data_IF_948295867889
#
_entry.id   IF_948295867889
#
_cell.length_a   1.000
_cell.length_b   1.000
_cell.length_c   1.000
_cell.angle_alpha   90.00
_cell.angle_beta   90.00
_cell.angle_gamma   90.00
#
_symmetry.space_group_name_H-M   'P 1'
#
loop_
_entity.id
_entity.type
_entity.pdbx_description
1 polymer ?
#
# COMPACT_ATOMS: atom_id res chain seq x y z
N UNK A 1 17.82 -13.97 2.48
CA UNK A 1 16.91 -13.92 2.70
C UNK A 1 16.41 -12.36 3.74
N UNK A 2 16.01 -11.53 3.61
CA UNK A 2 15.82 -10.57 4.34
C UNK A 2 14.64 -10.17 4.66
N UNK A 3 13.53 -10.41 5.93
CA UNK A 3 12.30 -9.61 6.32
C UNK A 3 12.65 -8.77 6.53
N UNK A 4 11.86 -7.53 5.66
CA UNK A 4 11.41 -6.04 6.13
C UNK A 4 10.73 -5.46 6.39
N UNK A 5 10.23 -4.44 7.37
CA UNK A 5 9.23 -4.17 7.43
C UNK A 5 9.00 -2.47 7.17
N UNK A 6 8.05 -1.88 6.28
CA UNK A 6 8.16 -0.81 6.07
C UNK A 6 6.67 -0.34 5.73
N UNK A 7 6.43 1.03 6.50
CA UNK A 7 5.11 1.57 6.41
C UNK A 7 5.08 2.08 5.10
N UNK A 8 3.50 2.03 5.08
CA UNK A 8 2.85 2.23 3.56
C UNK A 8 1.56 3.14 3.73
N UNK A 9 1.33 4.14 2.53
CA UNK A 9 0.23 4.60 2.59
C UNK A 9 -1.24 3.49 1.93
N UNK A 10 -1.96 3.64 2.40
CA UNK A 10 -3.28 2.60 1.70
C UNK A 10 -4.10 3.42 1.26
N UNK A 11 -3.92 3.37 -0.38
CA UNK A 11 -4.33 4.05 -1.25
C UNK A 11 -5.60 3.60 -1.59
N UNK A 12 -6.08 2.46 -1.75
CA UNK A 12 -7.54 1.62 -1.81
C UNK A 12 -7.84 0.44 -1.72
N UNK A 13 -8.64 -0.57 -2.14
CA UNK A 13 -8.65 -1.48 -2.11
C UNK A 13 -9.01 -2.12 -3.18
N UNK A 14 -8.71 -3.56 -4.50
CA UNK A 14 -9.48 -4.16 -4.92
C UNK A 14 -10.05 -5.54 -4.39
N UNK A 15 -11.09 -5.75 -4.27
CA UNK A 15 -11.82 -6.51 -3.94
C UNK A 15 -11.56 -7.86 -5.12
N UNK A 16 -11.40 -9.22 -4.11
CA UNK A 16 -11.04 -10.61 -4.61
C UNK A 16 -12.02 -11.41 -3.94
N UNK A 17 -11.71 -12.72 -4.63
CA UNK A 17 -12.91 -13.96 -3.83
C UNK A 17 -12.20 -14.26 -2.73
N UNK A 18 -13.13 -15.38 -2.10
CA UNK A 18 -13.42 -16.05 -0.84
C UNK A 18 -12.95 -14.87 0.26
N UNK A 19 -13.25 -13.70 0.34
CA UNK A 19 -13.93 -11.98 0.98
C UNK A 19 -12.30 -11.67 1.73
N UNK A 20 -11.51 -11.88 0.22
CA UNK A 20 -10.25 -11.09 0.76
C UNK A 20 -10.28 -9.86 -0.91
N UNK A 21 -9.10 -9.11 0.20
CA UNK A 21 -8.99 -7.58 -1.11
C UNK A 21 -7.60 -7.53 -1.13
N UNK A 22 -7.65 -7.03 -1.68
CA UNK A 22 -6.19 -6.35 -2.01
C UNK A 22 -5.69 -4.92 -1.45
N UNK A 23 -4.98 -4.94 -0.77
CA UNK A 23 -4.72 -3.18 -0.39
C UNK A 23 -3.87 -2.87 -1.29
N UNK A 24 -4.09 -1.38 -1.97
CA UNK A 24 -3.28 -0.57 -3.00
C UNK A 24 -2.50 0.31 -1.77
N UNK A 25 -1.12 -0.20 -2.15
CA UNK A 25 -0.07 0.29 -1.23
C UNK A 25 0.41 1.52 -1.86
N UNK A 26 0.91 2.95 -1.11
CA UNK A 26 1.90 3.97 -1.39
C UNK A 26 2.65 4.41 -0.77
N UNK A 27 3.72 4.83 -1.45
CA UNK A 27 4.34 5.60 -0.57
C UNK A 27 5.01 7.55 -1.73
N UNK A 28 5.43 8.30 -0.28
CA UNK A 28 6.14 9.47 -1.42
C UNK A 28 8.18 9.19 -1.54
N UNK A 29 7.95 9.66 -3.01
CA UNK A 29 9.53 10.07 -3.46
C UNK A 29 9.73 11.06 -3.99
N UNK A 30 10.54 11.85 -3.26
CA UNK A 30 10.80 12.96 -4.30
C UNK A 30 9.55 13.74 -3.89
N UNK A 31 9.03 13.74 -3.06
CA UNK A 31 7.25 14.60 -2.67
C UNK A 31 6.42 14.19 -3.69
N UNK A 32 6.10 13.18 -4.51
CA UNK A 32 5.18 12.97 -5.05
C UNK A 32 4.82 11.22 -4.91
N UNK A 33 4.06 10.70 -4.86
CA UNK A 33 3.11 9.93 -4.87
C UNK A 33 3.16 8.44 -5.52
N UNK A 34 3.78 7.76 -5.00
CA UNK A 34 4.35 6.39 -6.23
C UNK A 34 3.19 5.42 -5.38
N UNK A 35 2.97 4.64 -6.66
CA UNK A 35 2.75 2.81 -6.35
C UNK A 35 3.33 1.91 -6.13
N UNK A 36 3.27 1.26 -4.86
CA UNK A 36 4.25 0.37 -4.00
C UNK A 36 3.61 -1.25 -4.08
N UNK A 37 2.94 -1.11 -4.95
CA UNK A 37 1.83 -2.82 -4.88
C UNK A 37 0.86 -2.58 -4.27
N UNK A 38 0.78 -4.44 -3.59
CA UNK A 38 -0.29 -4.75 -3.20
C UNK A 38 -0.22 -5.58 -1.99
N UNK A 39 -1.15 -5.86 -0.84
CA UNK A 39 -0.88 -6.80 0.05
C UNK A 39 -2.32 -7.03 0.40
N UNK A 40 -2.57 -8.64 0.44
CA UNK A 40 -3.79 -8.87 0.56
C UNK A 40 -4.24 -8.69 2.14
N UNK A 41 -5.57 -8.62 2.17
CA UNK A 41 -6.06 -8.39 3.53
C UNK A 41 -7.57 -9.04 3.78
N UNK A 42 -7.71 -9.59 4.42
CA UNK A 42 -9.27 -10.07 4.66
C UNK A 42 -10.39 -9.52 4.87
N UNK A 43 -11.56 -9.78 5.00
CA UNK A 43 -12.33 -8.49 5.03
C UNK A 43 -12.94 -8.63 6.58
N UNK A 44 -12.59 -9.39 6.91
CA UNK A 44 -13.37 -9.94 8.37
C UNK A 44 -12.98 -8.65 9.75
N UNK A 45 -11.20 -8.47 9.43
CA UNK A 45 -10.44 -7.74 10.37
C UNK A 45 -10.98 -6.36 10.61
N UNK A 46 -10.80 -5.66 11.76
CA UNK A 46 -10.99 -4.33 11.79
C UNK A 46 -10.20 -3.72 11.11
N UNK A 47 -9.16 -3.91 10.73
CA UNK A 47 -8.21 -3.00 9.71
C UNK A 47 -8.90 -2.82 8.39
N UNK A 48 -9.59 -3.77 7.73
CA UNK A 48 -10.32 -3.62 6.41
C UNK A 48 -11.68 -2.73 6.84
N UNK A 49 -12.28 -2.83 8.29
CA UNK A 49 -13.32 -2.08 8.67
C UNK A 49 -12.92 -0.95 8.31
N UNK A 50 -12.03 0.13 9.11
CA UNK A 50 -11.43 1.12 8.99
C UNK A 50 -11.18 1.62 7.88
N UNK A 51 -10.69 0.85 6.51
CA UNK A 51 -10.30 1.62 5.28
C UNK A 51 -11.10 1.79 4.45
N UNK A 52 -12.87 0.49 4.95
CA UNK A 52 -13.51 0.85 4.29
C UNK A 52 -14.57 2.25 4.32
N UNK A 53 -14.02 2.40 5.76
CA UNK A 53 -14.64 3.64 6.17
C UNK A 53 -14.33 5.37 5.60
N UNK A 54 -13.03 5.00 5.14
CA UNK A 54 -12.51 6.31 4.42
C UNK A 54 -13.19 6.62 3.02
N UNK A 55 -13.59 7.95 2.86
CA UNK A 55 -14.01 8.98 1.74
C UNK A 55 -13.50 8.27 0.11
N UNK A 56 -14.32 8.13 -0.51
CA UNK A 56 -13.41 7.35 -1.47
C UNK A 56 -12.97 8.54 -2.74
N UNK A 57 -12.41 8.33 -3.38
CA UNK A 57 -11.68 9.14 -3.91
C UNK A 57 -11.53 8.90 -5.84
N UNK A 58 -11.20 9.43 -6.33
CA UNK A 58 -10.29 8.94 -7.83
C UNK A 58 -9.17 8.63 -7.55
N UNK A 59 -8.69 7.76 -8.58
CA UNK A 59 -7.19 7.52 -8.18
C UNK A 59 -6.50 8.35 -8.89
N UNK A 60 -5.32 8.47 -7.84
CA UNK A 60 -4.07 9.53 -7.93
C UNK A 60 -3.22 9.93 -8.89
N UNK A 61 -2.77 8.73 -9.53
CA UNK A 61 -2.13 8.48 -10.55
C UNK A 61 -2.78 8.60 -11.96
N UNK A 62 -2.03 9.00 -12.55
CA UNK A 62 -2.50 9.53 -14.17
C UNK A 62 -2.88 8.23 -15.02
N UNK A 63 -1.59 7.23 -15.21
CA UNK A 63 -2.68 6.12 -15.52
C UNK A 63 -3.06 4.98 -14.43
N UNK A 64 -3.80 4.43 -14.30
CA UNK A 64 -4.18 3.18 -13.43
C UNK A 64 -3.23 1.90 -13.79
N UNK A 65 -2.40 2.01 -12.13
CA UNK A 65 -1.65 0.72 -12.37
C UNK A 65 -2.27 -0.34 -12.67
N UNK A 66 -1.37 -1.51 -13.29
CA UNK A 66 -1.89 -2.75 -13.67
C UNK A 66 -2.88 -2.99 -12.77
N UNK A 67 -3.73 -4.32 -12.64
CA UNK A 67 -4.33 -4.86 -12.15
C UNK A 67 -5.13 -4.21 -11.17
N UNK A 68 -5.67 -2.76 -11.25
CA UNK A 68 -6.03 -2.11 -10.15
C UNK A 68 -7.33 -1.13 -10.78
N UNK A 69 -7.75 -1.83 -12.14
CA UNK A 69 -8.96 -1.90 -12.83
C UNK A 69 -9.98 -1.81 -12.08
N UNK A 70 -10.48 -2.61 -11.32
CA UNK A 70 -11.57 -2.45 -9.94
C UNK A 70 -11.50 -1.70 -9.10
N UNK A 71 -10.78 -0.98 -8.91
CA UNK A 71 -10.14 -0.49 -7.29
C UNK A 71 -11.04 0.16 -7.38
N UNK A 72 -11.09 0.72 -5.58
CA UNK A 72 -11.73 1.43 -4.87
C UNK A 72 -10.75 2.28 -4.45
N UNK A 73 -10.85 4.05 -4.84
CA UNK A 73 -9.91 4.35 -4.26
C UNK A 73 -10.23 5.22 -3.08
N UNK A 74 -9.62 5.31 -2.43
CA UNK A 74 -10.15 5.69 -0.75
C UNK A 74 -8.66 7.33 -0.83
N UNK A 75 -9.52 8.43 0.02
CA UNK A 75 -8.51 9.16 0.28
C UNK A 75 -7.41 8.42 0.92
N UNK A 76 -6.08 9.44 0.95
CA UNK A 76 -4.60 8.51 1.74
C UNK A 76 -4.58 9.24 3.34
N UNK A 77 -5.22 8.66 3.72
CA UNK A 77 -5.25 9.27 5.05
C UNK A 77 -4.61 8.19 6.23
N UNK A 78 -4.84 6.12 5.96
CA UNK A 78 -4.11 5.73 6.85
C UNK A 78 -3.14 4.74 6.21
N UNK A 79 -1.91 4.57 7.32
CA UNK A 79 -0.85 4.26 7.17
C UNK A 79 -0.66 2.64 7.55
N UNK A 80 -0.16 1.96 7.04
CA UNK A 80 -0.19 0.60 6.95
C UNK A 80 1.50 0.08 7.60
N UNK A 81 1.37 -1.09 7.91
CA UNK A 81 3.06 -1.52 8.01
C UNK A 81 2.97 -2.72 7.38
N UNK A 82 3.91 -3.39 6.59
CA UNK A 82 3.82 -4.41 5.88
C UNK A 82 4.79 -4.80 5.86
N UNK A 83 5.24 -6.48 6.80
CA UNK A 83 6.53 -6.97 6.31
C UNK A 83 6.16 -7.95 5.21
N UNK A 84 7.53 -7.52 4.54
CA UNK A 84 7.85 -8.57 3.80
C UNK A 84 9.71 -8.94 3.01
N UNK A 85 9.74 -9.53 2.23
CA UNK A 85 11.08 -10.22 1.47
C UNK A 85 11.54 -9.06 0.41
N UNK A 86 12.58 -8.74 0.66
CA UNK A 86 13.08 -7.89 -0.37
C UNK A 86 13.66 -8.77 -1.47
N UNK A 87 13.00 -8.35 -2.38
CA UNK A 87 13.44 -8.58 -3.81
C UNK A 87 15.18 -8.19 -4.42
N UNK A 88 16.13 -8.99 -5.10
CA UNK A 88 16.94 -8.15 -5.21
C UNK A 88 16.94 -7.31 -6.56
N UNK A 89 16.23 -7.42 -7.50
CA UNK A 89 16.47 -6.35 -8.92
C UNK A 89 15.18 -6.36 -8.85
N UNK A 90 14.26 -5.92 -9.07
CA UNK A 90 12.53 -4.77 -8.91
C UNK A 90 12.62 -4.22 -7.93
N UNK A 91 12.97 -4.32 -6.81
CA UNK A 91 12.46 -3.57 -5.92
C UNK A 91 11.41 -3.90 -4.98
N UNK A 92 10.97 -4.89 -5.93
CA UNK A 92 9.07 -5.45 -5.68
C UNK A 92 9.25 -5.99 -4.44
N UNK A 93 8.36 -6.13 -3.49
CA UNK A 93 7.88 -6.80 -2.73
C UNK A 93 7.26 -8.43 -2.34
N UNK A 94 8.12 -9.43 -1.82
CA UNK A 94 7.56 -10.58 -2.03
C UNK A 94 7.26 -11.04 -0.90
N UNK A 95 6.42 -12.13 -1.30
CA UNK A 95 5.06 -12.05 0.10
C UNK A 95 4.49 -11.23 1.19
N UNK A 96 4.03 -10.42 0.78
CA UNK A 96 3.83 -9.25 1.75
C UNK A 96 2.90 -9.48 2.55
N UNK A 97 2.88 -9.24 3.69
CA UNK A 97 1.85 -9.60 5.13
C UNK A 97 1.42 -8.47 6.12
N UNK A 98 0.34 -7.62 5.81
CA UNK A 98 -0.24 -6.88 6.21
C UNK A 98 0.20 -7.02 7.80
N UNK A 99 0.42 -6.05 8.76
CA UNK A 99 0.58 -6.55 9.97
C UNK A 99 0.17 -5.58 10.75
N UNK A 100 -0.29 -4.29 10.02
CA UNK A 100 -1.53 -3.93 11.20
C UNK A 100 -1.84 -1.84 10.76
N UNK A 101 -2.58 -1.43 10.59
CA UNK A 101 -2.46 -0.20 10.33
C UNK A 101 -1.90 0.83 11.83
N UNK A 102 -1.50 1.78 11.71
CA UNK A 102 -0.76 3.03 12.17
C UNK A 102 -1.36 4.30 13.00
N UNK A 103 -1.59 4.47 13.84
CA UNK A 103 -2.28 5.78 14.24
C UNK A 103 -1.22 6.96 14.62
N UNK A 104 0.11 6.74 14.34
CA UNK A 104 0.90 7.44 14.74
C UNK A 104 2.16 7.34 13.84
N UNK A 105 1.88 7.58 12.90
CA UNK A 105 2.49 7.92 11.78
C UNK A 105 1.32 8.91 10.36
N UNK A 106 1.93 9.30 9.74
CA UNK A 106 0.87 10.12 8.87
C UNK A 106 1.23 9.94 7.42
N UNK A 107 0.55 9.43 6.62
CA UNK A 107 0.98 9.51 5.13
C UNK A 107 2.16 10.56 4.67
N UNK A 108 2.26 11.70 4.84
CA UNK A 108 3.68 11.98 4.66
C UNK A 108 4.54 11.85 5.16
N UNK A 109 4.58 10.59 6.38
CA UNK A 109 5.98 10.13 6.73
C UNK A 109 6.23 8.48 5.94
N UNK A 110 5.28 8.22 4.74
CA UNK A 110 5.48 7.05 4.36
C UNK A 110 6.67 7.23 3.17
N UNK A 111 7.77 7.40 3.35
CA UNK A 111 9.05 8.01 2.50
C UNK A 111 9.71 6.65 1.66
N UNK A 112 9.60 6.62 0.35
CA UNK A 112 10.47 5.73 0.01
C UNK A 112 11.47 5.59 -0.10
N UNK A 113 12.28 4.73 0.65
CA UNK A 113 13.51 5.29 0.85
C UNK A 113 14.52 4.28 -0.26
N UNK A 114 14.28 3.74 -0.95
CA UNK A 114 15.13 3.04 -1.70
C UNK A 114 16.30 3.44 -2.29
N UNK A 115 17.26 3.63 -2.66
CA UNK A 115 18.58 4.24 -3.32
C UNK A 115 18.05 4.70 -4.62
N UNK A 116 18.39 5.86 -4.87
CA UNK A 116 18.39 6.11 -6.36
C UNK A 116 19.95 6.09 -6.85
N UNK A 117 19.59 5.99 -8.38
CA UNK A 117 21.22 5.50 -8.69
C UNK A 117 21.44 6.62 -8.72
N UNK A 118 23.02 6.69 -8.35
CA UNK A 118 23.45 8.12 -8.12
C UNK A 118 23.67 9.03 -9.37
N UNK A 119 23.69 9.75 -9.42
CA UNK A 119 23.89 10.70 -10.50
C UNK A 119 25.76 11.34 -10.09
#
# INVERSE_FOLDING_TARGET
QYLKDDDFIVLGYVPKENNMNSIILGQYKNNQLIYKGHVTLGVGGESFRKIKSLYETSCPFTDIPKGNENAVWVKPELVCTVKYMMKTENGGMRQPVFKGLRDDKTPEECIDKSKMPEQ
#
